data_IF_062005069072
#
_entry.id   IF_062005069072
#
_cell.length_a   1.000
_cell.length_b   1.000
_cell.length_c   1.000
_cell.angle_alpha   90.00
_cell.angle_beta   90.00
_cell.angle_gamma   90.00
#
_symmetry.space_group_name_H-M   'P 1'
#
loop_
_entity.id
_entity.type
_entity.pdbx_description
1 polymer ?
#
# COMPACT_ATOMS: atom_id res chain seq x y z
N UNK A 1 -18.95 18.68 -21.06
CA UNK A 1 -19.23 17.94 -19.39
C UNK A 1 -18.14 17.70 -19.11
N UNK A 2 -17.30 18.06 -17.75
CA UNK A 2 -16.01 17.92 -16.81
C UNK A 2 -16.17 16.76 -16.55
N UNK A 3 -15.42 15.53 -17.12
CA UNK A 3 -15.95 14.13 -16.13
C UNK A 3 -15.11 14.39 -14.87
N UNK A 4 -15.94 13.82 -13.43
CA UNK A 4 -15.95 14.01 -12.59
C UNK A 4 -13.99 13.03 -12.56
N UNK A 5 -13.04 14.28 -12.07
CA UNK A 5 -12.00 13.50 -11.51
C UNK A 5 -12.19 12.43 -10.68
N UNK A 6 -12.04 11.25 -10.95
CA UNK A 6 -12.29 10.46 -10.00
C UNK A 6 -11.35 10.47 -8.80
N UNK A 7 -11.75 10.89 -7.55
CA UNK A 7 -10.68 10.91 -6.26
C UNK A 7 -9.85 9.32 -5.98
N UNK A 8 -8.53 9.86 -6.71
CA UNK A 8 -7.89 8.73 -5.63
C UNK A 8 -7.76 8.37 -4.09
N UNK A 9 -7.62 7.38 -3.63
CA UNK A 9 -7.56 7.29 -2.37
C UNK A 9 -6.10 6.40 -2.34
N UNK A 10 -4.84 7.14 -0.79
CA UNK A 10 -3.82 6.47 -1.22
C UNK A 10 -4.37 6.29 0.48
N UNK A 11 -4.33 4.86 1.18
CA UNK A 11 -4.15 4.20 1.99
C UNK A 11 -3.08 3.98 3.01
N UNK A 12 -2.53 5.11 3.74
CA UNK A 12 -1.07 4.58 4.31
C UNK A 12 -1.26 3.62 5.41
N UNK A 13 -0.86 2.52 5.61
CA UNK A 13 -0.74 1.77 6.74
C UNK A 13 0.44 1.67 7.38
N UNK A 14 0.31 1.91 8.59
CA UNK A 14 2.14 2.08 9.49
C UNK A 14 2.05 0.80 10.43
N UNK A 15 0.39 0.29 10.43
CA UNK A 15 1.26 -1.25 11.71
C UNK A 15 1.39 -2.56 10.84
N UNK A 16 1.46 -3.21 12.04
CA UNK A 16 2.28 -4.61 11.55
C UNK A 16 1.39 -5.41 10.79
N UNK A 17 0.99 -6.47 10.44
CA UNK A 17 0.69 -7.39 9.31
C UNK A 17 -0.70 -8.12 10.09
N UNK A 18 -0.47 -8.36 11.12
CA UNK A 18 -1.18 -9.04 12.27
C UNK A 18 -2.31 -7.89 12.92
N UNK A 19 -2.42 -6.87 13.06
CA UNK A 19 -2.97 -5.94 13.78
C UNK A 19 -4.16 -5.67 13.08
N UNK A 20 -5.15 -5.08 13.85
CA UNK A 20 -6.79 -5.07 13.94
C UNK A 20 -6.87 -3.82 12.87
N UNK A 21 -5.89 -3.18 12.95
CA UNK A 21 -5.81 -1.72 11.98
C UNK A 21 -5.01 -2.08 10.64
N UNK A 22 -4.05 -2.56 10.55
CA UNK A 22 -4.00 -3.25 8.82
C UNK A 22 -4.69 -3.85 8.94
N UNK A 23 -5.75 -5.04 9.09
CA UNK A 23 -6.68 -5.72 8.63
C UNK A 23 -7.99 -4.82 7.99
N UNK A 24 -8.21 -4.06 9.11
CA UNK A 24 -9.21 -3.31 8.65
C UNK A 24 -8.88 -2.22 6.94
N UNK A 25 -7.33 -1.35 7.05
CA UNK A 25 -7.12 -1.18 6.07
C UNK A 25 -7.05 -1.34 4.54
N UNK A 26 -6.91 -3.26 5.10
CA UNK A 26 -7.04 -3.76 3.94
C UNK A 26 -8.19 -4.65 3.32
N UNK A 27 -9.01 -4.30 4.51
CA UNK A 27 -10.79 -4.60 3.95
C UNK A 27 -10.90 -3.42 2.88
N UNK A 28 -10.74 -2.36 3.71
CA UNK A 28 -11.34 -1.44 2.84
C UNK A 28 -10.88 -1.19 0.90
N UNK A 29 -9.73 -1.74 1.30
CA UNK A 29 -9.01 -1.72 -0.04
C UNK A 29 -9.55 -2.75 -0.68
N UNK A 30 -9.85 -4.19 0.02
CA UNK A 30 -10.67 -4.83 -1.02
C UNK A 30 -12.02 -4.47 -1.35
N UNK A 31 -12.88 -3.83 -0.73
CA UNK A 31 -14.12 -3.33 -0.72
C UNK A 31 -14.43 -2.21 -2.28
N UNK A 32 -13.35 -1.59 -2.37
CA UNK A 32 -12.85 -0.55 -3.43
C UNK A 32 -11.98 -1.29 -4.63
N UNK A 33 -11.40 -2.59 -4.79
CA UNK A 33 -10.89 -3.73 -5.40
C UNK A 33 -11.84 -3.30 -7.30
N UNK A 34 -13.05 -3.48 -6.82
CA UNK A 34 -13.95 -2.74 -8.26
C UNK A 34 -13.52 -1.41 -8.79
N UNK A 35 -12.56 -0.60 -8.49
CA UNK A 35 -12.17 0.45 -8.80
C UNK A 35 -10.73 0.74 -8.36
N UNK A 36 -9.96 -0.65 -8.75
CA UNK A 36 -8.70 -0.92 -8.84
C UNK A 36 -7.29 0.28 -9.01
N UNK A 37 -7.92 1.44 -9.78
CA UNK A 37 -7.21 2.27 -9.99
C UNK A 37 -7.45 4.04 -9.69
N UNK A 38 -8.67 3.90 -8.38
CA UNK A 38 -9.15 4.68 -7.30
C UNK A 38 -8.34 4.03 -6.00
N UNK A 39 -7.81 3.13 -5.63
CA UNK A 39 -6.85 2.66 -4.59
C UNK A 39 -5.74 2.80 -4.97
N UNK A 40 -4.86 3.21 -4.01
CA UNK A 40 -3.06 2.83 -3.81
C UNK A 40 -2.96 2.60 -2.61
N UNK A 41 -2.02 1.48 -2.05
CA UNK A 41 -1.28 1.33 -0.29
C UNK A 41 -0.40 2.23 -0.35
N UNK A 42 0.27 2.91 0.18
CA UNK A 42 1.23 3.06 1.13
C UNK A 42 1.39 2.51 2.22
N UNK A 43 2.83 1.53 2.32
CA UNK A 43 3.41 1.30 3.23
C UNK A 43 4.39 0.90 3.97
N UNK A 44 4.51 1.85 5.62
CA UNK A 44 5.17 2.25 5.85
C UNK A 44 5.57 1.74 7.17
N UNK A 45 6.54 2.21 8.11
CA UNK A 45 7.31 1.27 9.35
C UNK A 45 6.72 -0.22 9.92
N UNK A 46 6.19 -0.92 9.95
CA UNK A 46 5.99 -2.42 10.17
C UNK A 46 5.05 -3.38 9.19
N UNK A 47 4.59 -2.38 8.58
CA UNK A 47 3.52 -2.43 7.64
C UNK A 47 4.16 -2.96 6.69
N UNK A 48 5.36 -2.78 5.69
CA UNK A 48 6.42 -3.09 4.97
C UNK A 48 6.52 -4.74 4.79
N UNK A 49 6.37 -5.53 6.56
CA UNK A 49 6.11 -6.56 6.09
C UNK A 49 5.19 -7.33 5.60
N UNK A 50 4.30 -6.29 5.40
CA UNK A 50 2.90 -7.19 4.57
C UNK A 50 3.11 -7.30 2.76
N UNK A 51 4.63 -6.84 2.43
CA UNK A 51 4.64 -6.66 0.87
C UNK A 51 5.75 -7.77 0.72
N UNK A 52 6.21 -8.42 2.08
CA UNK A 52 7.34 -9.18 1.46
C UNK A 52 6.84 -10.95 1.21
N UNK A 53 7.73 -11.22 -0.18
CA UNK A 53 6.82 -12.42 -0.46
C UNK A 53 7.31 -13.62 0.02
N UNK A 54 7.80 -14.00 1.16
CA UNK A 54 7.76 -15.29 2.29
C UNK A 54 6.81 -14.58 3.39
N UNK A 55 5.98 -13.66 3.53
CA UNK A 55 5.22 -13.63 4.85
C UNK A 55 3.88 -14.47 4.26
N UNK A 56 3.10 -15.04 5.27
CA UNK A 56 2.37 -15.80 5.55
C UNK A 56 1.01 -15.19 5.48
N UNK A 57 0.83 -14.18 5.96
CA UNK A 57 0.22 -13.69 7.12
C UNK A 57 -0.92 -13.46 6.26
N UNK A 58 -2.33 -13.54 6.26
CA UNK A 58 -3.59 -13.06 5.92
C UNK A 58 -3.32 -11.20 5.39
N UNK A 59 -2.86 -10.46 5.91
CA UNK A 59 -2.56 -9.06 5.00
C UNK A 59 -1.27 -8.86 4.38
N UNK A 60 -0.62 -10.20 3.98
CA UNK A 60 0.32 -10.85 3.56
C UNK A 60 -0.37 -11.15 1.94
N UNK A 61 -1.38 -12.23 1.99
CA UNK A 61 -1.77 -12.45 0.92
C UNK A 61 -2.87 -11.53 0.49
N UNK A 62 -3.42 -10.59 1.37
CA UNK A 62 -4.21 -9.87 1.10
C UNK A 62 -3.31 -8.17 -0.27
N UNK A 63 -1.97 -8.24 0.25
CA UNK A 63 -1.18 -7.66 -0.70
C UNK A 63 -0.86 -8.05 -1.70
N UNK A 64 -0.46 -8.98 -1.73
CA UNK A 64 -0.04 -9.57 -3.18
C UNK A 64 -1.06 -9.85 -4.26
N UNK A 65 -2.62 -10.52 -3.59
CA UNK A 65 -3.89 -10.18 -4.46
C UNK A 65 -3.81 -8.74 -4.96
N UNK A 66 -3.76 -8.00 -4.56
CA UNK A 66 -3.94 -6.48 -4.93
C UNK A 66 -2.64 -6.19 -5.85
N UNK A 67 -1.60 -6.10 -5.74
CA UNK A 67 -0.41 -5.88 -6.67
C UNK A 67 -0.81 -6.89 -7.84
N UNK A 68 -1.31 -7.80 -7.76
CA UNK A 68 -1.49 -8.73 -8.74
C UNK A 68 -2.53 -7.97 -9.60
N UNK A 69 -3.40 -7.22 -8.92
CA UNK A 69 -4.41 -7.17 -9.58
C UNK A 69 -4.53 -5.51 -10.13
N UNK A 70 -3.29 -5.28 -10.21
CA UNK A 70 -2.54 -4.02 -10.92
C UNK A 70 -2.89 -2.56 -9.80
N UNK A 71 -3.39 -2.90 -8.52
CA UNK A 71 -3.18 -1.73 -7.14
C UNK A 71 -1.94 -1.46 -7.34
N UNK A 72 -1.74 -0.02 -7.56
CA UNK A 72 -0.48 0.53 -6.70
C UNK A 72 -0.10 0.13 -5.14
N UNK A 73 0.51 -0.72 -4.95
CA UNK A 73 1.42 -1.15 -3.69
C UNK A 73 2.53 -0.36 -3.76
N UNK A 74 3.10 0.83 -2.66
CA UNK A 74 4.23 0.93 -2.75
C UNK A 74 4.82 0.87 -1.25
N UNK A 75 6.08 0.72 -1.33
CA UNK A 75 6.64 0.17 0.16
C UNK A 75 7.80 1.54 0.36
N UNK A 76 7.80 1.49 1.78
CA UNK A 76 8.88 2.75 2.29
C UNK A 76 10.59 2.10 2.39
N UNK A 77 11.18 2.94 1.40
CA UNK A 77 12.62 2.11 1.44
C UNK A 77 13.44 2.23 2.38
N UNK A 78 12.86 3.17 3.68
CA UNK A 78 14.19 3.26 4.42
C UNK A 78 13.42 2.36 5.68
N UNK A 79 11.87 2.09 5.95
CA UNK A 79 11.94 0.96 6.66
C UNK A 79 12.16 -0.14 6.15
N UNK A 80 11.65 -0.57 4.77
CA UNK A 80 12.23 -1.86 4.20
C UNK A 80 14.27 -2.33 4.63
N UNK A 81 14.12 -1.49 4.58
CA UNK A 81 16.43 -1.34 4.71
C UNK A 81 16.20 -1.27 6.36
N UNK A 82 15.68 -0.82 6.89
CA UNK A 82 16.09 -0.85 8.82
C UNK A 82 15.49 -2.30 8.91
N UNK A 83 14.50 -3.19 8.43
CA UNK A 83 14.34 -4.93 8.57
C UNK A 83 15.17 -5.36 7.88
N UNK A 84 15.94 -4.83 7.41
CA UNK A 84 17.17 -5.99 6.51
C UNK A 84 16.94 -6.87 5.19
N UNK A 85 15.90 -6.06 4.92
CA UNK A 85 14.94 -6.68 3.61
C UNK A 85 15.43 -5.92 2.23
N UNK A 86 15.53 -6.25 1.17
CA UNK A 86 15.49 -5.42 -0.06
C UNK A 86 14.73 -5.68 -1.11
N UNK A 87 14.18 -4.79 -2.18
CA UNK A 87 13.44 -4.44 -3.21
C UNK A 87 13.11 -5.81 -3.99
N UNK A 88 13.87 -7.00 -4.12
CA UNK A 88 14.00 -8.59 -4.26
C UNK A 88 13.25 -8.91 -3.39
N UNK A 89 13.35 -8.86 -1.95
CA UNK A 89 12.10 -9.57 -1.60
C UNK A 89 10.78 -9.33 -1.34
N UNK A 90 10.09 -8.30 -2.16
CA UNK A 90 8.50 -7.77 -2.06
C UNK A 90 8.14 -8.61 -3.34
N UNK A 91 6.85 -9.25 -2.88
CA UNK A 91 5.74 -9.64 -3.62
C UNK A 91 5.90 -8.80 -4.72
N UNK A 92 5.84 -9.30 -6.41
CA UNK A 92 5.59 -9.07 -7.48
C UNK A 92 4.44 -7.88 -8.01
N UNK A 93 4.94 -7.05 -8.18
CA UNK A 93 4.50 -5.57 -8.16
C UNK A 93 4.01 -4.63 -7.48
N UNK A 94 4.51 -4.76 -6.10
CA UNK A 94 5.32 -3.95 -5.07
C UNK A 94 6.43 -3.10 -5.68
N UNK A 95 6.00 -1.98 -5.29
CA UNK A 95 7.15 -0.67 -5.78
C UNK A 95 7.84 -0.07 -4.37
N UNK A 96 9.04 -0.02 -4.54
CA UNK A 96 9.97 0.80 -3.39
C UNK A 96 10.08 2.25 -4.24
N UNK A 97 9.63 2.85 -2.56
CA UNK A 97 9.67 4.40 -3.00
C UNK A 97 10.47 4.99 -1.59
N UNK A 98 10.62 6.17 -2.17
CA UNK A 98 11.55 6.99 -1.52
C UNK A 98 10.40 7.89 -0.36
N UNK A 99 11.00 8.51 0.47
CA UNK A 99 10.11 9.42 1.40
C UNK A 99 9.35 10.97 0.34
N UNK A 100 10.68 11.32 -0.69
CA UNK A 100 9.48 11.80 -1.56
C UNK A 100 9.10 11.76 -2.08
N UNK A 101 9.02 10.38 -2.57
CA UNK A 101 7.83 9.55 -3.52
C UNK A 101 6.76 9.70 -3.20
N UNK A 102 6.89 9.21 -1.69
CA UNK A 102 5.35 8.89 -0.73
C UNK A 102 4.54 10.64 -0.40
N UNK A 103 5.63 11.54 -0.45
CA UNK A 103 4.99 12.95 -0.37
C UNK A 103 4.57 13.44 -1.89
N UNK A 104 5.37 13.18 -3.17
CA UNK A 104 4.56 13.05 -4.36
C UNK A 104 3.57 12.33 -4.22
N UNK A 105 3.10 11.12 -4.13
CA UNK A 105 2.14 10.51 -4.24
C UNK A 105 0.93 11.31 -3.00
N UNK A 106 1.25 11.31 -1.86
CA UNK A 106 -0.28 12.20 -1.50
C UNK A 106 -0.25 13.51 -2.14
N UNK A 107 -0.06 14.18 -2.24
CA UNK A 107 0.72 15.34 -3.29
C UNK A 107 -0.39 15.53 -4.90
N UNK A 108 -0.34 14.23 -4.83
CA UNK A 108 -1.03 14.00 -6.20
C UNK A 108 -2.46 14.49 -6.45
N UNK A 109 -2.47 15.20 -8.08
CA UNK A 109 -3.91 15.99 -7.62
C UNK A 109 -4.91 15.00 -8.14
N UNK A 110 -6.43 15.69 -7.42
CA UNK A 110 -7.29 14.29 -6.72
C UNK A 110 -7.44 13.45 -5.99
N UNK A 111 -5.74 13.34 -4.88
CA UNK A 111 -5.82 11.91 -4.29
C UNK A 111 -6.10 12.68 -2.71
N UNK A 112 -6.90 11.54 -2.23
CA UNK A 112 -7.42 11.95 -0.79
C UNK A 112 -6.79 10.60 0.35
N UNK A 113 -5.71 11.07 1.18
CA UNK A 113 -4.63 10.46 1.81
C UNK A 113 -5.68 9.80 3.61
N UNK A 114 -5.82 8.63 3.21
CA UNK A 114 -6.55 8.30 4.51
C UNK A 114 -5.22 7.44 5.70
N UNK A 115 -4.84 8.16 6.71
CA UNK A 115 -3.90 7.28 7.68
C UNK A 115 -4.68 5.97 8.52
N UNK A 116 -3.81 4.91 8.54
CA UNK A 116 -4.46 3.97 9.16
C UNK A 116 -3.11 3.75 10.09
N UNK A 117 -3.38 3.51 10.94
CA UNK A 117 -2.28 3.19 12.32
C UNK A 117 -3.48 2.24 12.86
#
# INVERSE_FOLDING_TARGET
MRKAALDRMLLMITSAPGSAEALRALAMACTLDGQARDVALALLQDAVLAAVKRNRTPAAQVVSRLAAQSVGVYVAQQDLALRGMSPGDLTPGATVVDDRRLVDLMLADGTKTLGCF
#
